data_IF_155166284614
#
_entry.id   IF_155166284614
#
_cell.length_a   1.000
_cell.length_b   1.000
_cell.length_c   1.000
_cell.angle_alpha   90.00
_cell.angle_beta   90.00
_cell.angle_gamma   90.00
#
_symmetry.space_group_name_H-M   'P 1'
#
loop_
_entity.id
_entity.type
_entity.pdbx_description
1 polymer ?
#
# COMPACT_ATOMS: atom_id res chain seq x y z
N UNK A 1 10.59 -18.57 21.57
CA UNK A 1 9.19 -18.09 21.84
C UNK A 1 9.94 -16.40 21.13
N UNK A 2 11.33 -16.29 21.63
CA UNK A 2 11.92 -14.97 21.30
C UNK A 2 12.58 -15.30 19.48
N UNK A 3 12.58 -16.40 19.28
CA UNK A 3 12.86 -16.62 17.83
C UNK A 3 11.71 -16.44 16.81
N UNK A 4 10.60 -16.54 17.37
CA UNK A 4 9.19 -16.65 16.43
C UNK A 4 8.93 -14.95 16.58
N UNK A 5 8.87 -14.21 17.91
CA UNK A 5 8.53 -13.01 18.32
C UNK A 5 9.13 -12.15 17.49
N UNK A 6 10.48 -12.11 16.91
CA UNK A 6 11.42 -10.99 16.70
C UNK A 6 11.03 -10.72 14.93
N UNK A 7 11.18 -11.88 14.35
CA UNK A 7 10.74 -11.51 13.21
C UNK A 7 8.86 -11.01 12.50
N UNK A 8 8.24 -11.73 13.35
CA UNK A 8 6.87 -11.29 13.44
C UNK A 8 6.33 -9.81 13.53
N UNK A 9 7.17 -9.46 14.49
CA UNK A 9 7.15 -7.70 15.33
C UNK A 9 8.17 -7.09 14.07
N UNK A 10 8.91 -7.27 13.79
CA UNK A 10 9.90 -6.74 12.63
C UNK A 10 8.57 -6.68 11.40
N UNK A 11 8.34 -7.64 10.87
CA UNK A 11 7.35 -7.73 9.79
C UNK A 11 6.41 -6.56 10.12
N UNK A 12 5.59 -6.92 10.67
CA UNK A 12 4.54 -6.05 11.52
C UNK A 12 4.84 -4.64 11.49
N UNK A 13 5.88 -4.04 11.94
CA UNK A 13 6.41 -3.19 12.15
C UNK A 13 7.02 -2.45 10.78
N UNK A 14 7.98 -2.87 10.45
CA UNK A 14 8.18 -2.67 8.84
C UNK A 14 7.09 -2.10 7.66
N UNK A 15 6.12 -3.47 7.88
CA UNK A 15 4.69 -2.87 7.15
C UNK A 15 3.73 -1.55 7.10
N UNK A 16 3.64 -1.66 8.99
CA UNK A 16 2.99 -0.52 9.48
C UNK A 16 3.54 0.42 8.74
N UNK A 17 4.93 1.06 9.36
CA UNK A 17 5.74 1.99 9.14
C UNK A 17 5.64 2.33 7.98
N UNK A 18 5.85 1.67 6.73
CA UNK A 18 6.04 1.38 5.62
C UNK A 18 4.91 2.07 4.70
N UNK A 19 3.56 1.91 5.06
CA UNK A 19 2.52 2.48 5.23
C UNK A 19 1.93 3.89 5.39
N UNK A 20 2.54 3.89 6.35
CA UNK A 20 2.43 5.50 7.38
C UNK A 20 3.17 6.21 6.49
N UNK A 21 4.26 5.66 6.11
CA UNK A 21 5.08 6.71 5.56
C UNK A 21 5.17 6.87 3.95
N UNK A 22 4.88 5.85 2.83
CA UNK A 22 3.92 6.61 2.01
C UNK A 22 2.34 7.65 2.19
N UNK A 23 1.63 7.31 3.22
CA UNK A 23 0.60 8.11 3.34
C UNK A 23 0.84 9.55 3.39
N UNK A 24 2.19 10.13 4.33
CA UNK A 24 2.59 11.39 4.73
C UNK A 24 3.52 12.03 3.56
N UNK A 25 4.20 10.85 2.74
CA UNK A 25 4.75 11.81 1.46
C UNK A 25 3.78 12.48 0.24
N UNK A 26 2.29 11.42 0.49
CA UNK A 26 1.68 12.03 -0.79
C UNK A 26 0.78 12.86 -0.19
N UNK A 27 0.58 13.18 1.29
CA UNK A 27 0.31 14.28 1.46
C UNK A 27 0.77 15.46 1.63
N UNK A 28 2.33 15.47 1.24
CA UNK A 28 2.66 16.95 1.15
C UNK A 28 2.48 17.43 -0.15
N UNK A 29 2.98 18.96 -0.20
CA UNK A 29 2.43 19.79 -1.15
C UNK A 29 2.96 19.13 -2.59
N UNK A 30 2.15 18.77 -3.78
CA UNK A 30 2.65 18.58 -4.91
C UNK A 30 4.22 19.14 -6.10
N UNK A 31 4.65 20.01 -5.04
CA UNK A 31 5.92 20.60 -5.56
C UNK A 31 7.29 19.62 -4.62
N UNK A 32 6.81 19.18 -3.56
CA UNK A 32 7.50 17.96 -2.77
C UNK A 32 7.80 16.41 -3.81
N UNK A 33 6.59 16.21 -4.63
CA UNK A 33 6.40 15.20 -5.11
C UNK A 33 7.67 14.24 -5.87
N UNK A 34 8.40 15.44 -6.88
CA UNK A 34 9.53 15.36 -7.47
C UNK A 34 10.67 15.04 -6.16
N UNK A 35 11.04 15.46 -5.13
CA UNK A 35 12.07 15.17 -4.69
C UNK A 35 11.57 13.37 -3.61
N UNK A 36 10.03 13.46 -3.36
CA UNK A 36 10.02 12.10 -2.59
C UNK A 36 10.22 10.91 -3.78
N UNK A 37 9.77 11.09 -5.02
CA UNK A 37 10.13 10.37 -6.10
C UNK A 37 11.85 10.30 -6.60
N UNK A 38 12.52 11.33 -6.48
CA UNK A 38 13.38 10.64 -6.75
C UNK A 38 14.46 9.75 -5.75
N UNK A 39 14.20 10.68 -4.41
CA UNK A 39 14.91 9.49 -3.24
C UNK A 39 14.33 8.50 -3.00
N UNK A 40 12.87 8.18 -3.74
CA UNK A 40 12.28 6.58 -3.12
C UNK A 40 12.89 5.77 -4.31
N UNK A 41 13.02 6.47 -5.66
CA UNK A 41 13.64 6.02 -6.81
C UNK A 41 15.51 5.28 -6.67
N UNK A 42 16.19 6.31 -6.17
CA UNK A 42 17.44 6.13 -5.58
C UNK A 42 17.33 4.61 -4.71
N UNK A 43 16.40 5.04 -3.16
CA UNK A 43 16.52 4.30 -2.45
C UNK A 43 16.03 2.54 -3.13
N UNK A 44 15.00 2.62 -3.63
CA UNK A 44 15.03 1.58 -4.81
C UNK A 44 15.79 0.74 -5.08
N UNK A 45 16.35 1.09 -6.00
CA UNK A 45 18.16 0.98 -6.49
C UNK A 45 18.67 0.37 -5.70
N UNK A 46 19.09 0.78 -4.21
CA UNK A 46 19.76 0.42 -3.58
C UNK A 46 19.42 -0.65 -2.83
N UNK A 47 17.94 -0.94 -2.81
CA UNK A 47 17.05 -1.73 -2.19
C UNK A 47 17.68 -3.26 -3.31
N UNK A 48 17.46 -2.66 -4.29
CA UNK A 48 17.51 -3.60 -5.41
C UNK A 48 18.35 -4.20 -5.53
N UNK A 49 19.79 -3.62 -5.05
CA UNK A 49 21.53 -3.98 -5.68
C UNK A 49 21.51 -4.73 -4.09
N UNK A 50 21.06 -4.24 -2.96
CA UNK A 50 21.40 -4.86 -1.80
C UNK A 50 20.58 -6.19 -1.85
N UNK A 51 19.24 -6.25 -2.55
CA UNK A 51 18.91 -8.04 -2.82
C UNK A 51 19.64 -8.49 -3.52
N UNK A 52 19.71 -8.56 -4.43
CA UNK A 52 21.05 -9.43 -5.59
C UNK A 52 22.08 -9.53 -4.37
N UNK A 53 22.66 -9.20 -3.57
CA UNK A 53 24.01 -9.14 -3.02
C UNK A 53 23.44 -10.69 -2.17
N UNK A 54 21.54 -9.81 -1.73
CA UNK A 54 21.63 -10.89 -0.10
C UNK A 54 21.21 -12.48 -1.16
N UNK A 55 20.75 -11.86 -2.51
CA UNK A 55 20.28 -13.54 -2.99
C UNK A 55 21.27 -15.33 -2.72
N UNK A 56 22.89 -15.04 -2.43
CA UNK A 56 23.45 -16.21 -2.45
C UNK A 56 24.00 -16.35 -1.13
N UNK A 57 23.05 -15.62 -0.22
CA UNK A 57 23.56 -15.82 1.15
C UNK A 57 22.62 -16.19 2.23
N UNK A 58 23.15 -17.47 2.85
CA UNK A 58 22.10 -18.04 3.83
C UNK A 58 21.63 -17.48 5.32
N UNK A 59 21.84 -16.40 5.68
CA UNK A 59 22.02 -15.82 6.88
C UNK A 59 20.77 -15.06 7.61
N UNK A 60 20.06 -15.20 8.66
CA UNK A 60 19.05 -14.88 8.95
C UNK A 60 19.11 -13.14 8.42
N UNK A 61 20.23 -12.42 8.80
CA UNK A 61 20.53 -10.93 8.74
C UNK A 61 20.12 -10.81 7.32
N UNK A 62 20.34 -11.84 6.68
CA UNK A 62 20.43 -11.55 5.00
C UNK A 62 18.89 -11.63 4.60
N UNK A 63 18.17 -12.94 5.70
CA UNK A 63 16.43 -12.48 5.03
C UNK A 63 16.04 -11.40 5.67
N UNK A 64 16.06 -10.67 6.47
CA UNK A 64 15.68 -9.62 6.98
C UNK A 64 15.80 -8.21 6.20
N UNK A 65 17.05 -8.57 5.98
CA UNK A 65 17.66 -7.73 4.72
C UNK A 65 16.74 -7.92 2.82
N UNK A 66 16.76 -8.87 2.47
CA UNK A 66 15.99 -9.08 1.31
C UNK A 66 14.39 -8.68 1.56
N UNK A 67 13.81 -8.85 2.93
CA UNK A 67 12.58 -8.74 2.48
C UNK A 67 12.60 -7.08 2.91
N UNK A 68 13.21 -6.19 3.70
CA UNK A 68 12.90 -5.07 3.81
C UNK A 68 13.33 -4.60 2.06
N UNK A 69 14.57 -5.05 1.41
CA UNK A 69 14.92 -4.56 0.17
C UNK A 69 12.72 -5.01 -0.76
N UNK A 70 12.39 -5.68 -0.70
CA UNK A 70 11.61 -6.20 -1.41
C UNK A 70 10.20 -5.25 -1.16
N UNK A 71 10.12 -4.57 0.56
CA UNK A 71 9.03 -3.69 0.83
C UNK A 71 9.53 -2.39 0.28
N UNK A 72 10.87 -1.97 -0.71
CA UNK A 72 11.48 -0.42 -0.35
C UNK A 72 11.30 -0.37 -2.05
N UNK A 73 11.66 -1.20 -2.96
CA UNK A 73 11.41 -1.57 -4.00
C UNK A 73 9.93 -1.71 -3.95
N UNK A 74 8.90 -2.01 -3.65
CA UNK A 74 7.11 -1.96 -3.65
C UNK A 74 7.03 -0.49 -3.03
N UNK A 75 7.35 0.10 -2.51
CA UNK A 75 7.07 1.41 -1.52
C UNK A 75 7.23 2.26 -2.87
N UNK A 76 8.24 1.77 -3.86
CA UNK A 76 8.77 2.98 -4.93
C UNK A 76 7.11 2.82 -5.81
N UNK A 77 6.99 1.82 -6.13
CA UNK A 77 5.79 1.56 -6.68
C UNK A 77 4.47 2.20 -6.42
N UNK A 78 4.11 2.00 -4.91
CA UNK A 78 3.08 2.75 -4.54
C UNK A 78 2.56 4.00 -4.40
N UNK A 79 4.20 4.96 -4.36
CA UNK A 79 4.47 6.13 -4.56
C UNK A 79 4.48 6.49 -5.86
N UNK A 80 4.96 6.05 -6.70
CA UNK A 80 4.76 6.53 -8.32
C UNK A 80 3.20 6.55 -8.88
N UNK A 81 2.40 5.19 -8.35
CA UNK A 81 1.16 5.47 -8.82
C UNK A 81 0.48 6.72 -8.14
N UNK A 82 0.71 6.68 -6.43
CA UNK A 82 -0.25 7.57 -5.70
C UNK A 82 0.32 9.29 -6.40
N UNK A 83 1.58 9.73 -6.76
CA UNK A 83 1.67 11.06 -7.31
C UNK A 83 1.25 11.08 -8.35
N UNK A 84 0.22 9.89 -8.79
CA UNK A 84 0.16 10.21 -10.46
C UNK A 84 1.24 9.74 -11.77
N UNK A 85 2.54 9.37 -11.33
CA UNK A 85 3.54 9.60 -12.41
C UNK A 85 3.78 8.43 -12.91
N UNK A 86 3.17 7.35 -12.53
CA UNK A 86 3.40 6.18 -12.87
C UNK A 86 1.60 5.91 -12.90
N UNK A 87 0.92 5.96 -13.79
CA UNK A 87 -0.76 5.80 -13.95
C UNK A 87 -0.94 5.49 -15.25
N UNK A 88 -2.48 4.76 -15.45
CA UNK A 88 -2.50 4.61 -17.13
C UNK A 88 -2.87 5.75 -18.12
N UNK A 89 -3.44 5.23 -19.14
CA UNK A 89 -3.68 6.34 -20.07
C UNK A 89 -4.53 6.78 -19.94
N UNK A 90 -5.47 6.54 -19.20
CA UNK A 90 -6.66 6.64 -19.10
C UNK A 90 -6.66 7.78 -17.42
N UNK A 91 -6.95 9.32 -17.50
CA UNK A 91 -7.45 10.28 -16.35
C UNK A 91 -8.50 10.49 -16.03
N UNK A 92 -9.63 9.56 -16.41
CA UNK A 92 -11.01 10.34 -16.74
C UNK A 92 -12.21 9.38 -15.79
N UNK A 93 -12.63 9.77 -15.27
CA UNK A 93 -14.20 8.82 -14.19
C UNK A 93 -14.71 8.40 -16.14
N UNK A 94 -15.49 6.72 -15.63
CA UNK A 94 -16.10 6.49 -16.32
C UNK A 94 -17.63 6.78 -16.24
N UNK A 95 -18.17 7.10 -17.62
CA UNK A 95 -19.72 7.76 -17.76
C UNK A 95 -20.56 6.88 -16.62
N UNK A 96 -21.99 7.93 -16.36
CA UNK A 96 -22.99 6.99 -15.21
C UNK A 96 -23.72 5.83 -16.67
N UNK A 97 -24.32 5.25 -15.97
CA UNK A 97 -24.76 3.74 -17.04
C UNK A 97 -23.66 3.05 -17.54
N UNK A 98 -22.77 3.07 -17.61
CA UNK A 98 -22.00 2.72 -18.87
C UNK A 98 -21.79 1.00 -17.90
N UNK A 99 -21.70 0.11 -18.92
CA UNK A 99 -21.57 -1.75 -18.98
C UNK A 99 -20.64 -1.83 -17.96
N UNK A 100 -20.67 -3.11 -16.94
CA UNK A 100 -19.82 -3.84 -16.46
C UNK A 100 -18.61 -4.08 -17.34
N UNK A 101 -18.36 -4.28 -18.56
CA UNK A 101 -17.61 -4.74 -19.29
C UNK A 101 -16.37 -3.60 -19.51
N UNK A 102 -17.23 -2.19 -20.04
CA UNK A 102 -16.44 -0.46 -20.28
C UNK A 102 -15.72 -0.45 -19.11
N UNK A 103 -16.41 -0.55 -18.20
CA UNK A 103 -16.04 -0.37 -16.40
C UNK A 103 -14.59 -1.00 -16.19
N UNK A 104 -14.84 -2.10 -16.48
CA UNK A 104 -13.48 -2.94 -16.51
C UNK A 104 -12.74 -2.96 -17.73
N UNK A 105 -12.71 -2.65 -19.13
CA UNK A 105 -11.62 -1.79 -19.58
C UNK A 105 -11.40 -0.54 -19.14
N UNK A 106 -11.84 -0.16 -18.91
CA UNK A 106 -11.62 1.48 -18.33
C UNK A 106 -11.14 1.04 -16.94
N UNK A 107 -10.98 0.40 -15.91
CA UNK A 107 -10.17 0.17 -15.07
C UNK A 107 -8.64 -0.32 -15.62
N UNK A 108 -8.49 -0.86 -16.25
CA UNK A 108 -7.19 -1.38 -15.96
C UNK A 108 -6.60 -0.59 -17.48
N UNK A 109 -7.12 0.28 -17.79
CA UNK A 109 -6.65 1.28 -18.94
C UNK A 109 -6.08 2.48 -17.67
N UNK A 110 -7.07 2.47 -16.46
CA UNK A 110 -6.39 3.57 -15.40
C UNK A 110 -5.11 2.97 -14.63
N UNK A 111 -5.18 1.40 -14.85
CA UNK A 111 -3.36 1.50 -14.07
C UNK A 111 -2.58 0.54 -14.82
N UNK A 112 -2.44 0.41 -16.18
CA UNK A 112 -2.15 -0.27 -17.12
C UNK A 112 -0.68 -0.44 -17.08
N UNK A 113 -0.02 1.10 -17.46
CA UNK A 113 1.38 1.35 -17.18
C UNK A 113 2.31 0.81 -15.85
N UNK A 114 1.23 1.02 -14.53
CA UNK A 114 1.74 0.48 -13.06
C UNK A 114 1.91 -0.98 -13.05
N UNK A 115 0.79 -1.67 -13.52
CA UNK A 115 0.86 -2.98 -13.66
C UNK A 115 2.06 -3.83 -14.41
N UNK A 116 2.42 -3.04 -15.91
CA UNK A 116 3.60 -3.33 -16.15
C UNK A 116 4.90 -3.37 -15.50
N UNK A 117 4.73 -1.76 -14.93
CA UNK A 117 6.25 -1.31 -14.18
C UNK A 117 6.18 -2.64 -13.18
N UNK A 118 5.28 -2.70 -12.09
CA UNK A 118 4.94 -4.17 -11.63
C UNK A 118 6.03 -4.72 -11.73
N UNK A 119 5.14 -5.87 -12.84
CA UNK A 119 5.64 -7.23 -13.37
C UNK A 119 6.76 -7.03 -14.08
N UNK A 120 7.63 -5.67 -14.75
CA UNK A 120 8.71 -6.18 -15.10
C UNK A 120 10.14 -6.17 -13.65
N UNK A 121 9.20 -5.24 -12.69
CA UNK A 121 10.19 -5.34 -12.24
C UNK A 121 10.61 -7.47 -10.86
N UNK A 122 9.20 -7.33 -11.15
CA UNK A 122 9.08 -8.88 -10.23
C UNK A 122 9.62 -9.60 -11.10
N UNK A 123 9.69 -9.70 -12.19
CA UNK A 123 10.49 -10.53 -13.39
C UNK A 123 12.00 -10.34 -12.97
N UNK A 124 12.44 -8.86 -12.72
CA UNK A 124 14.03 -9.01 -12.61
C UNK A 124 14.26 -9.20 -11.15
N UNK A 125 13.46 -9.12 -9.98
CA UNK A 125 13.90 -9.38 -8.99
C UNK A 125 13.72 -11.53 -9.08
N UNK A 126 13.04 -11.89 -9.63
CA UNK A 126 12.63 -13.59 -9.86
C UNK A 126 14.01 -13.47 -11.01
N UNK A 127 14.63 -12.87 -11.90
CA UNK A 127 15.86 -13.32 -12.75
C UNK A 127 17.03 -13.33 -11.48
N UNK A 128 17.30 -12.08 -11.00
CA UNK A 128 18.78 -11.91 -9.95
C UNK A 128 18.56 -12.63 -8.51
N UNK A 129 17.48 -13.38 -8.19
CA UNK A 129 17.17 -14.79 -7.59
C UNK A 129 16.78 -16.20 -7.98
N UNK A 130 17.20 -16.17 -9.22
CA UNK A 130 16.88 -17.58 -9.62
C UNK A 130 17.70 -18.28 -9.45
N UNK A 131 17.59 -19.52 -8.52
CA UNK A 131 18.62 -20.58 -8.43
C UNK A 131 19.26 -19.97 -7.19
N UNK A 132 18.98 -19.19 -6.90
CA UNK A 132 20.09 -18.73 -5.46
C UNK A 132 19.36 -19.05 -4.07
N UNK A 133 19.58 -19.60 -2.94
CA UNK A 133 19.27 -19.99 -1.91
C UNK A 133 18.60 -19.36 -1.01
N UNK A 134 18.39 -17.82 -1.55
CA UNK A 134 17.32 -16.86 -0.17
C UNK A 134 16.43 -16.29 -1.45
N UNK A 135 15.27 -17.14 -1.11
CA UNK A 135 14.38 -16.43 -2.22
C UNK A 135 13.06 -15.26 -1.29
N UNK A 136 13.63 -14.64 -0.17
CA UNK A 136 12.86 -14.40 0.86
C UNK A 136 12.27 -12.96 0.12
N UNK A 137 13.20 -12.37 -0.57
CA UNK A 137 12.63 -10.73 -1.11
C UNK A 137 11.75 -11.53 -2.53
N UNK A 138 11.79 -12.66 -3.33
CA UNK A 138 10.87 -12.91 -4.58
C UNK A 138 10.09 -13.19 -3.58
N UNK A 139 9.61 -14.03 -2.54
CA UNK A 139 8.62 -14.69 -1.89
C UNK A 139 7.70 -13.41 -1.88
N UNK A 140 8.22 -12.56 -0.66
CA UNK A 140 8.04 -11.13 -0.11
C UNK A 140 7.31 -10.01 -1.27
N UNK A 141 7.91 -10.16 -2.40
CA UNK A 141 7.41 -8.80 -3.73
C UNK A 141 5.93 -10.00 -4.28
N UNK A 142 6.15 -11.50 -4.44
CA UNK A 142 4.82 -12.04 -4.87
C UNK A 142 3.76 -11.88 -3.98
N UNK A 143 3.75 -11.81 -3.08
CA UNK A 143 2.97 -11.94 -1.39
C UNK A 143 2.54 -10.32 -2.64
N UNK A 144 3.31 -8.97 -1.99
CA UNK A 144 2.66 -8.04 -2.00
C UNK A 144 2.09 -7.83 -3.72
N UNK A 145 2.30 -8.43 -4.82
CA UNK A 145 1.71 -7.97 -5.89
C UNK A 145 0.58 -9.07 -6.14
N UNK A 146 0.71 -10.37 -5.72
CA UNK A 146 -0.55 -10.95 -5.59
C UNK A 146 -2.11 -10.55 -5.16
N UNK A 147 -1.36 -9.72 -3.78
CA UNK A 147 -2.20 -9.84 -2.55
C UNK A 147 -3.14 -7.76 -3.05
N UNK A 148 -2.31 -7.30 -3.80
CA UNK A 148 -2.45 -6.42 -4.37
C UNK A 148 -3.36 -6.44 -5.44
N UNK A 149 -2.93 -6.88 -6.02
CA UNK A 149 -4.32 -7.48 -7.57
C UNK A 149 -4.94 -7.85 -6.96
N UNK A 150 -5.45 -9.13 -6.14
CA UNK A 150 -6.52 -9.44 -5.19
C UNK A 150 -7.49 -8.27 -4.79
N UNK A 151 -6.53 -7.56 -4.03
CA UNK A 151 -7.50 -6.39 -3.42
C UNK A 151 -8.05 -5.42 -4.80
N UNK A 152 -7.64 -4.99 -5.57
CA UNK A 152 -7.47 -4.50 -6.53
C UNK A 152 -8.95 -5.24 -7.49
N UNK A 153 -9.41 -6.61 -7.53
CA UNK A 153 -9.67 -7.34 -8.35
C UNK A 153 -11.23 -7.50 -7.48
N UNK A 154 -11.06 -7.37 -6.24
CA UNK A 154 -11.76 -7.47 -4.99
C UNK A 154 -12.87 -5.38 -4.70
N UNK A 155 -12.28 -4.99 -5.05
CA UNK A 155 -12.87 -3.16 -4.80
C UNK A 155 -13.55 -3.45 -6.51
N UNK A 156 -13.27 -3.41 -7.19
CA UNK A 156 -13.59 -4.13 -8.80
C UNK A 156 -15.08 -4.50 -8.63
N UNK A 157 -15.23 -5.91 -8.24
CA UNK A 157 -16.50 -6.57 -7.85
C UNK A 157 -17.27 -5.92 -7.00
N UNK A 158 -16.80 -5.63 -5.85
CA UNK A 158 -17.40 -4.72 -5.38
C UNK A 158 -17.33 -4.95 -3.88
N UNK A 159 -17.01 -4.27 -2.66
CA UNK A 159 -16.62 -4.57 -1.57
C UNK A 159 -17.80 -3.28 -0.55
N UNK A 160 -17.80 -3.51 0.78
CA UNK A 160 -18.58 -2.36 2.01
C UNK A 160 -17.56 -1.19 1.51
N UNK A 161 -15.92 -1.40 2.34
CA UNK A 161 -15.71 -0.46 3.00
C UNK A 161 -14.50 0.01 1.06
N UNK A 162 -14.69 1.11 0.64
CA UNK A 162 -14.02 1.59 -0.57
C UNK A 162 -12.38 2.26 -0.34
N UNK A 163 -12.35 2.37 0.90
CA UNK A 163 -10.94 3.41 1.53
C UNK A 163 -10.86 4.43 1.18
N UNK A 164 -11.58 5.18 0.21
CA UNK A 164 -11.70 6.27 -0.78
C UNK A 164 -10.95 7.32 0.05
N UNK A 165 -10.88 7.31 1.69
CA UNK A 165 -9.82 8.40 2.33
C UNK A 165 -8.49 8.24 2.05
N UNK A 166 -8.31 6.94 1.48
CA UNK A 166 -6.49 6.71 1.27
C UNK A 166 -6.64 7.33 0.10
N UNK A 167 -6.83 7.61 -0.75
CA UNK A 167 -7.00 8.13 -2.29
C UNK A 167 -6.96 9.66 -2.53
N UNK A 168 -5.67 9.88 -2.98
CA UNK A 168 -5.48 11.41 -2.98
C UNK A 168 -6.45 11.78 -3.97
N UNK A 169 -6.54 13.45 -3.98
CA UNK A 169 -7.90 14.27 -4.62
C UNK A 169 -7.83 13.74 -6.36
N UNK A 170 -6.77 13.52 -6.66
CA UNK A 170 -6.24 13.77 -8.20
C UNK A 170 -6.58 12.09 -8.71
N UNK A 171 -6.83 11.00 -7.66
CA UNK A 171 -7.33 9.69 -7.99
C UNK A 171 -8.84 9.71 -7.96
N UNK A 172 -9.36 10.30 -6.98
CA UNK A 172 -10.77 10.29 -6.62
C UNK A 172 -11.58 9.44 -7.66
N UNK A 173 -11.40 9.71 -9.06
CA UNK A 173 -12.12 9.63 -10.75
C UNK A 173 -12.27 7.92 -10.56
N UNK A 174 -10.98 7.18 -10.03
CA UNK A 174 -11.13 5.97 -9.82
C UNK A 174 -11.84 5.18 -9.29
N UNK A 175 -12.76 5.53 -8.01
CA UNK A 175 -13.88 5.62 -7.61
C UNK A 175 -15.13 5.19 -8.50
N UNK A 176 -15.67 5.64 -9.18
CA UNK A 176 -16.10 5.68 -10.43
C UNK A 176 -16.19 4.22 -11.14
N UNK A 177 -14.66 3.30 -11.03
CA UNK A 177 -14.79 2.03 -11.35
C UNK A 177 -15.49 1.17 -10.64
N UNK A 178 -15.31 1.35 -9.30
CA UNK A 178 -15.63 0.56 -8.26
C UNK A 178 -17.06 0.17 -7.86
N UNK A 179 -17.52 -1.05 -7.07
CA UNK A 179 -18.71 -1.39 -6.66
C UNK A 179 -19.01 -1.31 -5.02
N UNK A 180 -19.48 -0.59 -4.66
CA UNK A 180 -20.53 -0.45 -3.40
C UNK A 180 -21.22 -2.37 -3.25
N UNK A 181 -21.02 -2.88 -2.31
CA UNK A 181 -21.52 -4.47 -2.56
C UNK A 181 -21.01 -4.78 -0.67
N UNK A 182 -21.88 -5.83 -0.67
CA UNK A 182 -22.03 -6.04 1.12
C UNK A 182 -20.28 -6.90 0.95
N UNK A 183 -20.30 -8.10 -0.21
CA UNK A 183 -19.34 -9.02 -0.40
C UNK A 183 -19.58 -9.25 -1.74
N UNK A 184 -18.07 -9.75 -2.18
CA UNK A 184 -18.40 -10.25 -4.02
C UNK A 184 -17.64 -12.17 -3.70
N UNK A 185 -18.11 -13.14 -4.91
CA UNK A 185 -17.61 -13.97 -4.75
C UNK A 185 -16.04 -14.80 -4.61
N UNK A 186 -15.45 -13.77 -4.99
CA UNK A 186 -14.09 -14.09 -5.08
C UNK A 186 -13.32 -13.69 -3.75
N UNK A 187 -13.97 -13.34 -2.81
CA UNK A 187 -13.75 -12.72 -1.44
C UNK A 187 -13.46 -13.74 -0.35
N UNK A 188 -14.55 -15.18 -0.68
CA UNK A 188 -13.77 -16.33 0.65
C UNK A 188 -12.29 -16.86 -0.15
N UNK A 189 -11.86 -17.02 -1.49
CA UNK A 189 -10.68 -17.17 -2.09
C UNK A 189 -9.83 -16.74 -1.28
N UNK A 190 -9.93 -15.24 -1.70
CA UNK A 190 -8.76 -14.36 -1.33
C UNK A 190 -8.79 -13.75 0.04
N UNK A 191 -9.45 -14.78 0.76
CA UNK A 191 -8.71 -15.05 1.84
C UNK A 191 -8.25 -16.43 2.52
N UNK A 192 -9.28 -17.47 2.14
CA UNK A 192 -8.80 -19.14 2.55
C UNK A 192 -7.85 -19.43 1.90
N UNK A 193 -7.29 -18.86 0.68
CA UNK A 193 -5.97 -19.35 -0.11
C UNK A 193 -4.74 -18.82 0.55
N UNK A 194 -4.46 -17.35 0.96
CA UNK A 194 -3.37 -16.54 1.24
C UNK A 194 -3.78 -17.53 2.89
N UNK A 195 -4.45 -17.90 3.19
CA UNK A 195 -4.62 -17.64 5.05
C UNK A 195 -3.86 -19.47 4.93
N UNK A 196 -4.27 -20.45 4.07
CA UNK A 196 -3.79 -22.07 4.05
C UNK A 196 -2.57 -21.47 3.90
N UNK A 197 -1.73 -20.91 2.96
CA UNK A 197 -0.32 -20.54 2.17
C UNK A 197 0.14 -20.24 3.57
N UNK A 198 0.06 -18.99 4.33
CA UNK A 198 0.19 -18.65 5.40
C UNK A 198 0.49 -19.87 6.31
N UNK A 199 -0.65 -20.09 7.07
CA UNK A 199 -0.34 -21.61 7.79
C UNK A 199 0.62 -22.85 7.54
N UNK A 200 0.74 -22.95 5.95
CA UNK A 200 2.02 -24.00 5.66
C UNK A 200 3.20 -23.28 5.83
N UNK A 201 3.53 -22.08 5.86
CA UNK A 201 4.76 -21.30 5.71
C UNK A 201 4.99 -20.84 7.18
N UNK A 202 4.20 -20.85 8.13
CA UNK A 202 4.42 -20.89 9.82
C UNK A 202 4.82 -22.69 10.05
N UNK A 203 4.07 -23.56 9.61
CA UNK A 203 4.13 -24.88 9.73
C UNK A 203 5.89 -25.52 9.33
N UNK A 204 5.68 -24.87 7.93
CA UNK A 204 7.50 -25.56 7.54
C UNK A 204 8.50 -24.58 8.18
N UNK A 205 8.29 -23.17 8.68
CA UNK A 205 9.31 -22.86 9.66
C UNK A 205 9.35 -23.16 11.16
N UNK A 206 8.70 -23.83 12.07
CA UNK A 206 8.59 -24.61 13.02
C UNK A 206 9.06 -26.33 12.87
N UNK A 207 9.14 -26.14 11.92
CA UNK A 207 10.04 -27.73 11.83
C UNK A 207 11.07 -27.87 12.66
N UNK A 208 12.07 -28.87 13.42
CA UNK A 208 12.56 -29.67 13.55
C UNK A 208 13.59 -29.58 12.32
N UNK A 209 14.56 -29.08 12.71
CA UNK A 209 16.04 -28.76 11.58
C UNK A 209 15.85 -27.81 10.68
N UNK A 210 14.73 -27.12 10.17
CA UNK A 210 14.33 -25.55 9.41
C UNK A 210 15.76 -25.21 9.62
N UNK A 211 16.79 -24.35 8.47
CA UNK A 211 17.78 -23.66 8.54
C UNK A 211 17.62 -22.29 9.18
N UNK A 212 18.07 -21.57 10.29
CA UNK A 212 17.92 -20.06 10.43
C UNK A 212 17.49 -19.29 9.18
N UNK A 213 18.03 -19.21 8.53
CA UNK A 213 17.48 -18.20 7.57
C UNK A 213 16.11 -18.27 7.32
N UNK A 214 16.22 -19.52 6.52
CA UNK A 214 14.76 -20.01 6.37
C UNK A 214 13.70 -19.82 7.15
N UNK A 215 13.33 -20.20 8.52
CA UNK A 215 13.15 -19.78 9.73
C UNK A 215 12.32 -18.40 9.62
N UNK A 216 13.61 -17.66 9.98
CA UNK A 216 13.54 -16.17 9.57
C UNK A 216 12.81 -15.42 8.36
N UNK A 217 13.31 -16.27 7.20
CA UNK A 217 12.15 -15.65 6.19
C UNK A 217 10.58 -16.26 6.06
N UNK A 218 10.49 -17.32 5.98
CA UNK A 218 9.10 -17.24 6.53
C UNK A 218 8.12 -17.03 7.15
N UNK A 219 8.89 -17.18 7.91
CA UNK A 219 7.97 -16.38 8.84
C UNK A 219 7.45 -14.61 8.75
N UNK A 220 8.55 -13.76 8.43
CA UNK A 220 8.67 -12.66 7.95
C UNK A 220 7.50 -12.77 6.98
N UNK A 221 7.40 -13.77 5.75
CA UNK A 221 6.65 -13.55 4.50
C UNK A 221 5.07 -14.12 4.93
N UNK A 222 5.06 -15.19 6.02
CA UNK A 222 4.13 -15.29 6.33
C UNK A 222 3.35 -14.27 7.18
N UNK A 223 4.06 -13.61 7.94
CA UNK A 223 3.66 -12.27 8.37
C UNK A 223 2.68 -11.26 7.81
N UNK A 224 3.45 -11.17 6.71
CA UNK A 224 3.28 -9.94 5.75
C UNK A 224 1.67 -10.72 5.17
N UNK A 225 1.71 -11.81 4.36
CA UNK A 225 0.37 -12.21 4.35
C UNK A 225 -0.41 -12.56 5.19
N UNK A 226 -0.17 -12.53 6.40
CA UNK A 226 -1.75 -12.62 7.39
C UNK A 226 -2.15 -10.98 7.71
N UNK A 227 -1.17 -10.28 7.05
CA UNK A 227 -1.67 -8.69 7.66
C UNK A 227 -2.44 -8.50 5.98
N UNK A 228 -2.00 -9.37 5.15
CA UNK A 228 -3.03 -8.56 4.07
C UNK A 228 -4.30 -9.31 3.62
N UNK A 229 -4.07 -10.39 4.40
CA UNK A 229 -5.50 -11.23 4.70
C UNK A 229 -7.24 -10.08 5.59
N UNK A 230 -6.00 -9.80 6.71
CA UNK A 230 -6.64 -8.74 7.29
C UNK A 230 -7.32 -7.66 7.38
N UNK A 231 -6.48 -7.13 5.92
CA UNK A 231 -6.63 -5.94 5.00
C UNK A 231 -7.77 -6.46 4.29
N UNK A 232 -7.90 -7.51 3.95
CA UNK A 232 -9.46 -8.22 2.91
C UNK A 232 -10.11 -8.38 4.15
N UNK A 233 -10.03 -8.73 4.98
CA UNK A 233 -11.47 -8.90 6.08
C UNK A 233 -11.88 -7.17 6.05
N UNK A 234 -11.05 -6.11 6.50
CA UNK A 234 -11.54 -5.25 6.89
C UNK A 234 -12.10 -4.45 5.48
N UNK A 235 -11.53 -4.83 3.99
CA UNK A 235 -12.54 -4.51 3.05
C UNK A 235 -14.27 -4.62 2.96
N UNK A 236 -14.35 -6.27 3.80
CA UNK A 236 -15.93 -6.37 3.95
C UNK A 236 -16.45 -5.94 5.30
N UNK A 237 -16.00 -5.72 6.43
CA UNK A 237 -16.32 -5.46 7.83
C UNK A 237 -16.48 -4.27 8.24
N UNK A 238 -17.34 -3.59 7.98
CA UNK A 238 -17.92 -2.01 8.91
C UNK A 238 -17.00 -1.60 9.98
N UNK A 239 -15.58 -1.86 9.86
CA UNK A 239 -14.63 -0.93 10.32
C UNK A 239 -14.08 0.42 10.03
N UNK A 240 -13.65 1.52 10.86
CA UNK A 240 -13.17 2.59 10.18
C UNK A 240 -11.68 2.37 10.09
N UNK A 241 -11.14 1.81 8.98
CA UNK A 241 -10.09 1.72 8.86
C UNK A 241 -8.72 2.85 8.81
N UNK A 242 -9.91 4.08 8.27
CA UNK A 242 -8.20 5.51 8.02
C UNK A 242 -8.33 5.46 9.50
N UNK A 243 -9.25 5.59 10.53
CA UNK A 243 -8.64 5.48 12.22
C UNK A 243 -7.21 4.58 12.35
N UNK A 244 -6.75 4.36 12.24
CA UNK A 244 -5.19 3.70 12.30
C UNK A 244 -4.52 4.64 11.78
N UNK A 245 -5.07 5.17 10.95
CA UNK A 245 -3.74 6.37 9.92
C UNK A 245 -3.96 7.65 9.85
N UNK A 246 -4.99 8.33 10.81
CA UNK A 246 -5.57 9.52 10.73
C UNK A 246 -4.34 10.15 11.03
N UNK A 247 -3.45 9.90 11.80
CA UNK A 247 -2.15 10.62 12.08
C UNK A 247 -1.45 11.58 10.83
N UNK A 248 -1.35 10.16 9.85
CA UNK A 248 -0.82 10.43 8.57
C UNK A 248 -1.92 11.28 7.53
N UNK A 249 -2.59 10.77 7.85
CA UNK A 249 -3.84 11.55 6.74
C UNK A 249 -4.18 12.83 6.98
N UNK A 250 -4.20 13.42 8.04
CA UNK A 250 -4.20 14.91 8.79
C UNK A 250 -3.31 15.80 7.62
N UNK A 251 -2.18 15.00 6.85
CA UNK A 251 -1.32 15.94 6.26
C UNK A 251 -1.72 16.37 5.23
N UNK A 252 -3.03 15.66 4.64
CA UNK A 252 -3.73 15.90 3.43
C UNK A 252 -5.24 16.88 3.69
N UNK A 253 -5.48 17.40 4.85
CA UNK A 253 -6.14 18.32 5.26
C UNK A 253 -5.52 19.64 4.40
N UNK A 254 -6.93 20.54 3.78
CA UNK A 254 -5.85 21.90 3.50
C UNK A 254 -6.02 22.48 5.15
N UNK A 255 -4.85 23.09 5.27
CA UNK A 255 -4.94 24.08 6.26
C UNK A 255 -5.71 25.01 6.23
N UNK A 256 -6.52 24.81 7.71
CA UNK A 256 -7.72 25.57 7.80
C UNK A 256 -7.61 27.42 7.64
N UNK A 257 -8.49 28.27 6.73
CA UNK A 257 -8.03 29.31 6.65
C UNK A 257 -8.07 29.71 8.12
N UNK A 258 -6.81 30.16 8.34
CA UNK A 258 -7.14 31.18 9.69
C UNK A 258 -7.78 32.03 9.33
N UNK A 259 -8.83 32.28 9.60
CA UNK A 259 -10.03 33.33 9.84
C UNK A 259 -9.33 34.48 10.33
N UNK A 260 -9.15 35.54 9.35
CA UNK A 260 -8.39 37.24 9.80
C UNK A 260 -9.43 37.39 11.30
N UNK A 261 -8.38 37.61 11.80
CA UNK A 261 -9.13 37.87 13.29
C UNK A 261 -9.93 38.80 12.57
N UNK A 262 -11.44 38.99 13.31
CA UNK A 262 -13.07 39.83 13.17
C UNK A 262 -12.28 40.98 12.67
N UNK A 263 -12.58 42.10 11.71
CA UNK A 263 -12.15 42.96 11.94
C UNK A 263 -13.12 43.88 12.56
N UNK A 264 -12.41 44.43 13.63
CA UNK A 264 -12.73 45.48 14.65
C UNK A 264 -13.61 46.45 14.00
N UNK A 265 -15.28 46.66 13.23
CA UNK A 265 -15.84 47.21 12.78
C UNK A 265 -16.11 48.43 14.05
N UNK A 266 -15.50 49.65 13.62
CA UNK A 266 -15.78 50.76 14.82
C UNK A 266 -16.95 51.06 14.91
N UNK A 267 -17.37 51.01 15.74
CA UNK A 267 -19.09 51.71 16.68
C UNK A 267 -19.52 52.36 15.56
N UNK A 268 -20.16 52.74 14.76
CA UNK A 268 -21.09 53.26 14.18
C UNK A 268 -21.54 54.74 15.02
N UNK A 269 -21.26 55.65 14.22
CA UNK A 269 -21.44 56.79 15.06
C UNK A 269 -23.14 57.37 15.55
N UNK A 270 -24.29 56.37 15.45
CA UNK A 270 -25.11 56.45 15.44
C UNK A 270 -25.74 56.63 16.65
N UNK A 271 -24.88 56.37 17.49
CA UNK A 271 -25.15 56.44 19.28
C UNK A 271 -24.66 57.74 19.78
N UNK A 272 -24.34 58.80 19.37
CA UNK A 272 -24.30 60.12 20.17
C UNK A 272 -25.43 60.90 19.73
N UNK A 273 -26.43 60.69 19.10
CA UNK A 273 -27.64 61.29 18.91
C UNK A 273 -29.12 61.40 19.78
N UNK A 274 -28.48 60.44 20.91
CA UNK A 274 -29.68 60.51 22.10
C UNK A 274 -29.43 61.19 23.34
N UNK A 275 -28.12 61.10 23.51
CA UNK A 275 -28.04 62.17 24.84
C UNK A 275 -27.81 63.92 25.01
N UNK A 276 -29.08 63.77 24.65
CA UNK A 276 -29.66 65.33 25.26
C UNK A 276 -29.46 65.57 26.78
#
# INVERSE_FOLDING_TARGET
MLSVAIPVLFAVFVWWFSTGLILLLDGLPRKTFRWSLVISTALAATAFAALVHTAGNTTPADAYCAFTCALLVWGWHELAFLTGWITGPRKTATPAGASTWTRFVHAIQAILWHEIAIISVGVAIVAVTWGEPNQVGTWTYIVLWTMRASAKLNLFLGVRNLSEEFLPEHLKYLVSFFRRRAMNLLFPISVTVPTIVAGLMVNEALLPGTAPAMHVGLLLVATMLGMAVIEHWMMVLPLPVAALWRWALRSREPGEPHDPPPLLVPPSDNNLLHAR
#
